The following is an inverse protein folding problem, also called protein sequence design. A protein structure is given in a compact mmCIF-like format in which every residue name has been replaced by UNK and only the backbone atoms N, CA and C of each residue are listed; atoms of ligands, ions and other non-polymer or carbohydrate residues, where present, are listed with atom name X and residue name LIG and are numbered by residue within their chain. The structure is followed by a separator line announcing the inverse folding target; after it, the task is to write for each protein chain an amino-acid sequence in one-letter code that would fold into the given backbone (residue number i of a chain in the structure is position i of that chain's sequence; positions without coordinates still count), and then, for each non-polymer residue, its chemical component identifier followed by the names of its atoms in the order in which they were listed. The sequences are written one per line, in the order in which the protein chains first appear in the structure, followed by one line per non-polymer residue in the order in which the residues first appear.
data_IF_679062604528
#
_entry.id   IF_679062604528
#
_cell.length_a   1.000
_cell.length_b   1.000
_cell.length_c   1.000
_cell.angle_alpha   90.00
_cell.angle_beta   90.00
_cell.angle_gamma   90.00
#
_symmetry.space_group_name_H-M   'P 1'
#
loop_
_entity.id
_entity.type
_entity.pdbx_description
1 polymer ?
#
# COMPACT_ATOMS: atom_id res chain seq x y z
N UNK A 1 15.42 -11.21 -17.56
CA UNK A 1 16.14 -9.63 -18.09
C UNK A 1 15.89 -8.47 -16.35
N UNK A 2 15.42 -9.47 -15.63
CA UNK A 2 15.24 -8.72 -14.38
C UNK A 2 16.52 -9.04 -13.38
N UNK A 3 17.54 -9.19 -13.79
CA UNK A 3 18.18 -9.54 -12.77
C UNK A 3 18.85 -8.72 -12.04
N UNK A 4 19.79 -8.43 -10.43
CA UNK A 4 21.25 -7.94 -10.30
C UNK A 4 22.30 -8.16 -11.60
N UNK A 5 23.05 -6.73 -11.49
CA UNK A 5 24.37 -6.69 -11.74
C UNK A 5 25.06 -7.61 -11.73
N UNK A 6 25.35 -8.02 -10.58
CA UNK A 6 26.21 -9.60 -9.77
C UNK A 6 25.46 -10.59 -10.24
N UNK A 7 24.52 -10.64 -11.05
CA UNK A 7 23.72 -12.06 -11.67
C UNK A 7 23.79 -11.65 -12.87
N UNK A 8 24.64 -10.77 -13.88
CA UNK A 8 24.75 -11.34 -14.97
C UNK A 8 23.42 -10.20 -16.01
N UNK A 9 21.97 -9.50 -15.31
CA UNK A 9 21.31 -8.65 -15.64
C UNK A 9 21.78 -7.33 -15.67
N UNK A 10 21.18 -6.66 -16.22
CA UNK A 10 21.01 -5.20 -16.72
C UNK A 10 20.83 -4.22 -15.76
N UNK A 11 20.43 -4.94 -14.59
CA UNK A 11 20.38 -3.92 -13.28
C UNK A 11 19.21 -3.18 -13.23
N UNK A 12 18.30 -3.41 -14.27
CA UNK A 12 16.50 -3.17 -14.46
C UNK A 12 15.83 -3.02 -13.27
N UNK A 13 15.66 -2.41 -12.26
CA UNK A 13 14.52 -2.89 -11.56
C UNK A 13 13.45 -3.55 -11.98
N UNK A 14 12.76 -4.27 -11.38
CA UNK A 14 11.06 -4.92 -11.49
C UNK A 14 10.40 -3.95 -11.67
N UNK A 15 9.68 -3.38 -12.89
CA UNK A 15 9.13 -2.23 -13.43
C UNK A 15 7.79 -2.42 -12.75
N UNK A 16 7.59 -3.72 -12.59
CA UNK A 16 5.74 -3.97 -12.18
C UNK A 16 5.74 -3.60 -10.51
N UNK A 17 7.10 -4.31 -9.91
CA UNK A 17 7.10 -3.94 -8.60
C UNK A 17 6.96 -2.97 -8.25
N UNK A 18 8.13 -2.03 -9.05
CA UNK A 18 8.25 -0.96 -8.69
C UNK A 18 6.66 0.23 -8.89
N UNK A 19 6.07 0.09 -9.92
CA UNK A 19 4.72 1.05 -10.01
C UNK A 19 3.64 0.39 -9.37
N UNK A 20 3.51 -0.72 -8.72
CA UNK A 20 3.02 -1.57 -7.87
C UNK A 20 3.34 -0.62 -6.15
N UNK A 21 4.78 -0.24 -6.24
CA UNK A 21 4.83 -0.07 -4.86
C UNK A 21 4.35 1.66 -4.61
N UNK A 22 4.84 2.15 -5.90
CA UNK A 22 4.10 3.50 -6.06
C UNK A 22 2.45 3.63 -6.08
N UNK A 23 1.73 2.86 -6.76
CA UNK A 23 0.53 2.70 -6.40
C UNK A 23 -0.09 2.53 -4.92
N UNK A 24 0.60 1.85 -4.18
CA UNK A 24 0.58 1.31 -2.89
C UNK A 24 1.17 2.71 -2.00
N UNK A 25 1.90 3.73 -2.40
CA UNK A 25 2.83 4.78 -1.91
C UNK A 25 0.93 6.18 -2.27
N UNK A 26 0.45 5.81 -3.38
CA UNK A 26 -0.50 6.85 -3.34
C UNK A 26 -1.74 6.39 -2.86
N UNK A 27 -2.21 4.78 -2.84
CA UNK A 27 -3.37 4.43 -1.84
C UNK A 27 -3.01 4.92 -0.27
N UNK A 28 -1.89 4.85 0.35
CA UNK A 28 -1.23 5.65 1.56
C UNK A 28 -1.58 6.88 1.83
N UNK A 29 -1.62 8.27 0.50
CA UNK A 29 -2.29 9.20 0.40
C UNK A 29 -3.29 9.73 0.51
N UNK A 30 -4.02 8.66 0.10
CA UNK A 30 -5.48 8.94 0.50
C UNK A 30 -5.97 8.63 1.59
N UNK A 31 -5.30 7.69 2.21
CA UNK A 31 -5.91 7.87 3.81
C UNK A 31 -5.24 8.45 5.05
N UNK A 32 -3.92 9.47 4.80
CA UNK A 32 -3.54 9.73 5.58
C UNK A 32 -3.94 11.34 5.32
N UNK A 33 -4.84 11.58 4.05
CA UNK A 33 -5.01 12.99 3.75
C UNK A 33 -6.65 12.84 2.98
N UNK A 34 -7.54 12.73 3.31
CA UNK A 34 -9.38 12.45 3.28
C UNK A 34 -9.68 13.60 3.23
N UNK A 35 -9.18 14.99 3.52
CA UNK A 35 -9.51 16.07 3.39
C UNK A 35 -9.31 16.93 1.71
N UNK A 36 -8.21 16.11 1.40
CA UNK A 36 -7.99 16.10 -0.42
C UNK A 36 -8.75 15.77 -1.30
N UNK A 37 -9.53 17.42 -2.51
CA UNK A 37 -10.43 17.42 -3.23
C UNK A 37 -10.40 15.59 -4.16
N UNK A 38 -9.01 15.43 -4.66
CA UNK A 38 -9.18 14.29 -4.69
C UNK A 38 -9.59 12.97 -4.04
N UNK A 39 -9.34 12.66 -3.32
CA UNK A 39 -9.80 12.02 -2.22
C UNK A 39 -11.38 12.08 -1.97
N UNK A 40 -11.92 13.33 -1.71
CA UNK A 40 -13.02 13.54 -1.91
C UNK A 40 -14.22 12.64 -3.14
N UNK A 41 -13.47 13.18 -4.25
CA UNK A 41 -14.17 12.64 -4.98
C UNK A 41 -14.11 11.17 -5.78
N UNK A 42 -12.98 10.94 -4.78
CA UNK A 42 -12.41 8.99 -5.22
C UNK A 42 -13.36 8.40 -3.92
N UNK A 43 -13.88 8.92 -3.06
CA UNK A 43 -15.18 8.70 -2.28
C UNK A 43 -16.45 8.38 -2.12
N UNK A 44 -16.53 9.57 -3.36
CA UNK A 44 -18.17 10.11 -3.90
C UNK A 44 -18.68 8.73 -4.84
N UNK A 45 -17.19 8.72 -5.61
CA UNK A 45 -17.12 7.68 -6.77
C UNK A 45 -17.44 6.26 -6.37
N UNK A 46 -16.49 6.15 -5.34
CA UNK A 46 -16.28 4.71 -5.55
C UNK A 46 -16.49 3.87 -4.13
N UNK A 47 -16.59 4.97 -2.47
CA UNK A 47 -17.11 4.49 -1.31
C UNK A 47 -17.10 5.34 -0.92
N UNK A 48 -18.48 5.87 -0.96
CA UNK A 48 -19.34 6.57 -0.38
C UNK A 48 -19.39 6.32 0.84
N UNK A 49 -20.18 5.16 1.60
CA UNK A 49 -20.85 5.17 2.89
C UNK A 49 -19.62 3.73 3.33
N UNK A 50 -18.33 3.76 3.04
CA UNK A 50 -17.26 3.05 3.47
C UNK A 50 -15.80 3.03 3.55
N UNK A 51 -14.86 2.22 3.77
CA UNK A 51 -13.61 3.17 4.12
C UNK A 51 -12.69 2.53 2.70
N UNK A 52 -11.63 3.30 2.58
CA UNK A 52 -10.67 2.67 1.38
C UNK A 52 -10.23 1.41 1.47
N UNK A 53 -9.71 0.60 2.62
CA UNK A 53 -9.37 -0.16 2.80
C UNK A 53 -10.29 -1.16 1.86
N UNK A 54 -11.44 -1.04 2.26
CA UNK A 54 -12.62 -2.28 2.20
C UNK A 54 -13.35 -2.21 0.97
N UNK A 55 -13.00 -0.93 0.06
CA UNK A 55 -13.77 -1.04 -1.03
C UNK A 55 -12.84 -1.84 -2.10
N UNK A 56 -13.91 -2.52 -2.70
CA UNK A 56 -13.83 -3.11 -4.38
C UNK A 56 -13.55 -2.43 -5.23
N UNK A 57 -13.30 -2.99 -6.56
CA UNK A 57 -13.59 -2.81 -7.37
C UNK A 57 -14.70 -3.88 -8.71
N UNK A 58 -15.54 -2.60 -9.12
CA UNK A 58 -16.06 -3.58 -10.38
C UNK A 58 -15.95 -3.34 -12.00
N UNK A 59 -16.35 -4.47 -12.47
CA UNK A 59 -15.70 -4.46 -14.02
C UNK A 59 -15.90 -2.94 -14.35
N UNK A 60 -17.28 -2.40 -14.45
CA UNK A 60 -17.17 -0.74 -15.01
C UNK A 60 -16.18 0.02 -14.20
N UNK A 61 -15.25 -0.13 -13.76
CA UNK A 61 -14.70 0.92 -12.61
C UNK A 61 -13.78 1.60 -13.73
N UNK A 62 -13.03 3.06 -13.81
CA UNK A 62 -11.92 3.61 -14.20
C UNK A 62 -10.70 2.36 -14.16
N UNK A 63 -9.99 2.79 -15.22
CA UNK A 63 -8.47 2.26 -14.86
C UNK A 63 -7.51 2.42 -13.95
N UNK A 64 -7.98 3.87 -13.56
CA UNK A 64 -7.30 4.42 -12.16
C UNK A 64 -7.52 4.12 -10.98
N UNK A 65 -8.81 3.22 -10.86
CA UNK A 65 -9.55 2.87 -9.35
C UNK A 65 -8.91 1.29 -9.66
N UNK A 66 -8.63 0.57 -10.51
CA UNK A 66 -8.17 -0.72 -10.70
C UNK A 66 -7.31 -0.69 -10.70
N UNK A 67 -6.25 0.25 -10.97
CA UNK A 67 -4.99 0.30 -10.25
C UNK A 67 -4.52 0.87 -9.26
N UNK A 68 -5.36 1.63 -8.30
CA UNK A 68 -5.17 1.92 -7.11
C UNK A 68 -5.95 0.67 -5.95
N UNK A 69 -6.31 -0.31 -6.57
CA UNK A 69 -7.30 -1.72 -5.61
C UNK A 69 -5.82 -2.25 -5.73
N UNK A 70 -5.28 -2.54 -7.06
CA UNK A 70 -4.38 -3.24 -6.96
C UNK A 70 -3.08 -2.75 -6.27
N UNK A 71 -2.59 -1.72 -5.96
CA UNK A 71 -1.81 -0.91 -5.22
C UNK A 71 -2.14 -1.08 -3.66
N UNK A 72 -3.33 -1.29 -3.75
CA UNK A 72 -3.84 -1.35 -2.19
C UNK A 72 -3.53 -2.59 -1.36
N UNK A 73 -3.32 -3.89 -2.48
CA UNK A 73 -3.61 -5.53 -1.54
C UNK A 73 -2.28 -4.77 -1.36
N UNK A 74 -1.08 -4.66 -1.98
CA UNK A 74 0.09 -4.69 -1.23
C UNK A 74 0.52 -3.49 -0.36
N UNK A 75 -0.24 -2.67 -0.15
CA UNK A 75 -0.63 -1.58 1.24
C UNK A 75 -0.95 -2.36 2.28
N UNK A 76 -1.91 -2.90 1.79
CA UNK A 76 -3.11 -3.80 2.88
C UNK A 76 -1.59 -4.69 3.60
N UNK A 77 -0.70 -5.92 2.74
CA UNK A 77 -0.09 -6.59 3.14
C UNK A 77 1.50 -5.49 3.88
N UNK A 78 1.51 -4.62 3.48
CA UNK A 78 3.16 -3.47 4.25
C UNK A 78 2.87 -2.29 5.38
N UNK A 79 1.21 -2.48 5.36
CA UNK A 79 0.79 -1.51 6.48
C UNK A 79 0.98 -2.26 8.07
N UNK A 80 2.00 -1.60 8.62
CA UNK A 80 1.87 -2.13 9.85
C UNK A 80 1.54 -1.05 10.96
N UNK A 81 1.40 -0.87 11.53
CA UNK A 81 1.13 -0.45 13.39
C UNK A 81 2.64 0.16 13.84
N UNK A 82 3.09 1.58 13.99
CA UNK A 82 3.69 1.91 15.22
C UNK A 82 3.62 2.52 15.87
N UNK A 83 3.93 1.74 17.25
CA UNK A 83 3.56 1.74 18.66
C UNK A 83 3.51 3.10 19.35
N UNK A 84 3.00 3.65 19.06
CA UNK A 84 2.86 5.05 19.63
C UNK A 84 2.56 4.91 21.24
N UNK A 85 1.74 5.65 21.77
CA UNK A 85 1.51 5.55 23.26
C UNK A 85 0.99 3.87 23.92
N UNK A 86 0.63 3.37 22.84
CA UNK A 86 0.05 1.64 22.71
C UNK A 86 -1.52 1.99 23.30
N UNK A 87 -2.31 2.98 23.76
CA UNK A 87 -3.46 3.33 23.76
C UNK A 87 -4.52 2.73 22.52
N UNK A 88 -4.02 2.93 21.35
CA UNK A 88 -5.04 2.41 20.52
C UNK A 88 -4.94 1.31 19.19
N UNK A 89 -3.95 0.72 20.19
CA UNK A 89 -3.73 -1.14 19.21
C UNK A 89 -4.48 -1.81 19.80
N UNK A 90 -4.57 -2.72 18.81
CA UNK A 90 -5.82 -4.06 19.33
C UNK A 90 -4.71 -5.19 19.26
N UNK A 91 -4.17 -5.56 20.41
CA UNK A 91 -2.80 -5.96 20.57
C UNK A 91 -3.43 -7.24 19.28
N UNK A 92 -4.13 -8.37 19.57
CA UNK A 92 -4.94 -9.22 19.01
C UNK A 92 -5.13 -9.16 17.40
N UNK A 93 -5.55 -8.20 16.93
CA UNK A 93 -5.74 -8.37 15.70
C UNK A 93 -5.30 -6.90 14.44
N UNK A 94 -4.30 -6.07 15.00
CA UNK A 94 -3.13 -5.41 14.36
C UNK A 94 -1.93 -6.00 14.43
N UNK A 95 -1.47 -5.86 13.07
CA UNK A 95 -0.48 -6.39 12.52
C UNK A 95 0.88 -5.09 13.45
N UNK A 96 1.27 -5.32 14.44
CA UNK A 96 1.82 -4.59 15.27
C UNK A 96 3.58 -4.96 15.57
N UNK A 97 3.82 -6.27 15.28
CA UNK A 97 4.90 -7.30 15.65
C UNK A 97 5.61 -7.10 14.01
N UNK A 98 7.04 -6.88 13.81
CA UNK A 98 8.00 -7.22 12.66
C UNK A 98 8.22 -8.47 12.42
N UNK A 99 7.50 -9.27 11.88
CA UNK A 99 7.11 -10.91 11.57
C UNK A 99 8.79 -10.91 10.97
N UNK A 100 9.95 -11.53 10.81
CA UNK A 100 10.83 -11.89 10.22
C UNK A 100 10.31 -13.06 8.67
N UNK A 101 10.82 -12.32 7.62
CA UNK A 101 10.86 -12.56 5.99
C UNK A 101 9.48 -13.75 6.16
N UNK A 102 8.60 -12.80 4.77
CA UNK A 102 8.23 -13.38 3.46
C UNK A 102 9.14 -12.20 2.02
N UNK A 103 9.96 -11.06 3.03
CA UNK A 103 10.28 -10.07 2.18
C UNK A 103 11.78 -10.35 2.17
N UNK A 104 12.06 -11.31 1.48
CA UNK A 104 13.91 -11.14 0.60
C UNK A 104 14.34 -9.58 0.53
N UNK A 105 15.20 -9.61 1.43
CA UNK A 105 15.86 -8.36 1.18
C UNK A 105 16.53 -8.11 -0.01
N UNK A 106 15.81 -7.24 -0.83
CA UNK A 106 16.64 -6.68 -1.84
C UNK A 106 16.41 -4.80 -2.01
N UNK A 107 15.26 -4.69 -2.32
CA UNK A 107 14.51 -3.61 -2.24
C UNK A 107 13.51 -3.02 -1.17
N UNK A 108 13.54 -3.25 0.12
CA UNK A 108 12.00 -3.18 0.16
C UNK A 108 12.59 -1.98 2.08
N UNK A 109 13.33 -1.54 1.93
CA UNK A 109 13.59 -1.09 3.04
C UNK A 109 12.85 0.46 2.84
N UNK A 110 12.41 0.41 1.42
CA UNK A 110 11.93 2.00 0.98
C UNK A 110 10.34 2.33 0.92
N UNK A 111 9.90 1.25 1.60
CA UNK A 111 8.33 1.46 1.09
C UNK A 111 7.78 0.53 2.80
N UNK A 112 8.15 1.12 4.24
CA UNK A 112 7.55 0.69 5.02
C UNK A 112 6.09 1.81 5.29
N UNK A 113 4.88 1.61 5.27
CA UNK A 113 3.83 2.29 5.88
C UNK A 113 3.96 2.09 6.98
N UNK A 114 3.53 3.49 8.08
CA UNK A 114 3.87 3.20 9.35
C UNK A 114 2.81 3.90 9.72
N UNK A 115 1.60 3.64 10.37
CA UNK A 115 0.35 4.22 11.17
C UNK A 115 0.69 4.70 11.99
N UNK A 116 1.16 6.16 12.49
CA UNK A 116 1.19 6.53 13.90
C UNK A 116 -0.29 6.33 14.48
N UNK A 117 -0.46 5.84 15.88
CA UNK A 117 -1.68 5.47 16.80
C UNK A 117 -1.68 6.84 17.51
#
# INVERSE_FOLDING_TARGET
MCKPKSEGGLGFHDLEMSNRALLAKQCWRILKNPGSLAVKVLKACYFRNGNFIEAKSNDDASFVWRSLIWGKELLKAGIRWCVGNGKSIFIYNDKWVPRPSTFKNHFASQVAFECKG
#
